data_IF_833624222039
#
_entry.id   IF_833624222039
#
_cell.length_a   1.000
_cell.length_b   1.000
_cell.length_c   1.000
_cell.angle_alpha   90.00
_cell.angle_beta   90.00
_cell.angle_gamma   90.00
#
_symmetry.space_group_name_H-M   'P 1'
#
loop_
_entity.id
_entity.type
_entity.pdbx_description
1 polymer ?
#
# COMPACT_ATOMS: atom_id res chain seq x y z
N UNK A 1 -45.67 23.20 -0.34
CA UNK A 1 -44.76 24.09 0.79
C UNK A 1 -43.06 22.95 0.51
N UNK A 2 -42.24 23.96 0.61
CA UNK A 2 -41.65 23.42 0.73
C UNK A 2 -40.83 22.36 2.21
N UNK A 3 -40.50 21.11 2.45
CA UNK A 3 -40.10 20.62 3.44
C UNK A 3 -38.50 21.44 3.87
N UNK A 4 -38.43 21.66 5.34
CA UNK A 4 -37.24 22.33 5.67
C UNK A 4 -36.47 21.14 6.23
N UNK A 5 -35.28 20.54 5.62
CA UNK A 5 -34.77 19.66 5.41
C UNK A 5 -33.81 19.40 6.77
N UNK A 6 -33.94 20.88 7.27
CA UNK A 6 -32.66 21.47 8.35
C UNK A 6 -33.01 20.14 9.47
N UNK A 7 -34.77 20.70 9.55
CA UNK A 7 -35.15 19.66 11.24
C UNK A 7 -35.44 17.98 11.05
N UNK A 8 -34.82 17.42 9.94
CA UNK A 8 -34.56 15.94 9.61
C UNK A 8 -33.14 15.61 10.68
N UNK A 9 -33.65 14.46 11.57
CA UNK A 9 -32.81 14.31 12.79
C UNK A 9 -31.36 14.07 11.94
N UNK A 10 -31.11 13.24 10.91
CA UNK A 10 -29.81 12.89 9.78
C UNK A 10 -29.12 14.39 9.27
N UNK A 11 -30.06 15.47 9.61
CA UNK A 11 -29.27 16.83 8.89
C UNK A 11 -28.69 17.94 10.20
N UNK A 12 -28.86 17.48 11.32
CA UNK A 12 -28.38 17.65 12.46
C UNK A 12 -26.66 17.75 12.59
N UNK A 13 -25.92 18.67 12.78
CA UNK A 13 -24.23 18.46 13.01
C UNK A 13 -23.72 17.03 14.18
N UNK A 14 -24.17 16.89 14.72
CA UNK A 14 -23.93 15.69 16.05
C UNK A 14 -24.72 14.56 15.55
N UNK A 15 -25.67 14.51 14.37
CA UNK A 15 -25.96 13.35 13.64
C UNK A 15 -24.91 12.91 12.77
N UNK A 16 -24.80 13.70 11.76
CA UNK A 16 -23.48 13.70 11.22
C UNK A 16 -22.23 12.72 11.43
N UNK A 17 -22.11 13.83 12.62
CA UNK A 17 -20.45 13.13 12.87
C UNK A 17 -20.59 11.71 13.79
N UNK A 18 -21.88 11.76 14.38
CA UNK A 18 -21.95 10.18 14.99
C UNK A 18 -22.01 9.29 13.52
N UNK A 19 -22.58 9.51 13.12
CA UNK A 19 -22.59 8.57 11.43
C UNK A 19 -21.23 8.34 10.59
N UNK A 20 -20.46 9.34 10.79
CA UNK A 20 -19.48 9.20 10.38
C UNK A 20 -17.82 8.76 11.02
N UNK A 21 -18.62 9.20 12.41
CA UNK A 21 -17.67 8.27 13.35
C UNK A 21 -17.75 6.84 13.09
N UNK A 22 -19.08 6.36 13.24
CA UNK A 22 -19.70 4.94 12.82
C UNK A 22 -19.08 4.17 11.98
N UNK A 23 -19.43 4.87 10.37
CA UNK A 23 -19.18 4.84 9.47
C UNK A 23 -17.66 4.11 9.11
N UNK A 24 -16.39 5.24 9.93
CA UNK A 24 -15.39 5.14 9.65
C UNK A 24 -14.74 4.17 10.27
N UNK A 25 -15.26 3.76 11.94
CA UNK A 25 -15.28 2.23 12.02
C UNK A 25 -15.17 1.30 11.84
N UNK A 26 -15.99 0.57 11.24
CA UNK A 26 -16.77 0.13 9.92
C UNK A 26 -15.85 -0.43 9.01
N UNK A 27 -15.20 0.59 8.35
CA UNK A 27 -14.46 0.74 7.21
C UNK A 27 -13.12 0.42 7.75
N UNK A 28 -12.61 1.28 9.02
CA UNK A 28 -11.02 0.61 9.50
C UNK A 28 -11.47 -1.02 9.87
N UNK A 29 -12.17 -1.32 9.98
CA UNK A 29 -12.06 -3.00 10.12
C UNK A 29 -11.55 -3.75 8.96
N UNK A 30 -12.87 -3.35 8.27
CA UNK A 30 -12.40 -3.38 6.84
C UNK A 30 -11.29 -3.65 5.99
N UNK A 31 -10.73 -2.41 5.71
CA UNK A 31 -9.23 -1.55 5.63
C UNK A 31 -8.18 -2.86 6.50
N UNK A 32 -8.19 -3.42 7.54
CA UNK A 32 -7.19 -4.14 8.12
C UNK A 32 -7.14 -5.55 7.91
N UNK A 33 -8.37 -5.96 7.51
CA UNK A 33 -8.37 -7.33 6.42
C UNK A 33 -7.32 -7.13 5.09
N UNK A 34 -7.75 -5.87 4.60
CA UNK A 34 -7.77 -5.29 3.38
C UNK A 34 -6.12 -5.43 2.99
N UNK A 35 -6.04 -4.87 4.10
CA UNK A 35 -4.06 -4.11 4.20
C UNK A 35 -3.52 -5.44 4.43
N UNK A 36 -3.96 -6.38 5.38
CA UNK A 36 -2.86 -7.91 5.56
C UNK A 36 -2.63 -8.62 4.02
N UNK A 37 -4.01 -8.70 3.11
CA UNK A 37 -3.45 -9.16 1.82
C UNK A 37 -2.65 -8.18 1.11
N UNK A 38 -2.42 -7.11 1.41
CA UNK A 38 -2.03 -6.18 0.17
C UNK A 38 -0.51 -5.91 0.30
N UNK A 39 -0.06 -6.14 1.79
CA UNK A 39 1.08 -5.91 2.48
C UNK A 39 2.34 -7.38 1.81
N UNK A 40 1.56 -8.17 2.10
CA UNK A 40 2.15 -9.79 1.15
C UNK A 40 2.26 -9.39 -0.03
N UNK A 41 1.37 -9.24 -0.91
CA UNK A 41 1.32 -8.68 -2.06
C UNK A 41 2.50 -7.90 -2.58
N UNK A 42 2.14 -6.58 -1.65
CA UNK A 42 3.34 -5.33 -1.97
C UNK A 42 5.27 -6.19 -1.87
N UNK A 43 4.95 -7.00 -0.67
CA UNK A 43 6.70 -7.52 -0.27
C UNK A 43 7.12 -8.39 -1.23
N UNK A 44 5.82 -9.42 -1.65
CA UNK A 44 6.41 -10.34 -3.00
C UNK A 44 6.48 -9.44 -4.21
N UNK A 45 5.87 -8.45 -4.83
CA UNK A 45 5.81 -7.94 -5.64
C UNK A 45 7.42 -7.18 -5.93
N UNK A 46 7.55 -6.69 -4.72
CA UNK A 46 9.09 -6.00 -4.16
C UNK A 46 10.05 -6.61 -4.77
N UNK A 47 10.06 -8.09 -4.16
CA UNK A 47 11.22 -9.53 -4.44
C UNK A 47 11.18 -9.68 -5.58
N UNK A 48 10.00 -10.20 -6.28
CA UNK A 48 9.92 -10.47 -7.52
C UNK A 48 10.59 -9.52 -8.52
N UNK A 49 10.58 -8.36 -8.52
CA UNK A 49 10.81 -7.07 -9.63
C UNK A 49 12.11 -7.10 -9.03
N UNK A 50 13.29 -6.65 -8.33
CA UNK A 50 14.39 -7.00 -8.18
C UNK A 50 14.79 -8.23 -8.28
N UNK A 51 14.22 -9.70 -8.35
CA UNK A 51 14.88 -10.64 -9.23
C UNK A 51 14.95 -10.38 -10.59
N UNK A 52 13.96 -10.15 -11.15
CA UNK A 52 13.46 -9.64 -12.46
C UNK A 52 14.40 -9.01 -12.85
N UNK A 53 14.52 -7.87 -12.13
CA UNK A 53 15.73 -6.61 -12.84
C UNK A 53 17.29 -7.27 -13.25
N UNK A 54 17.60 -8.22 -12.06
CA UNK A 54 18.79 -8.56 -11.84
C UNK A 54 19.14 -9.63 -12.86
N UNK A 55 18.04 -10.19 -12.80
CA UNK A 55 18.33 -11.69 -13.96
C UNK A 55 18.03 -11.07 -15.61
N UNK A 56 17.31 -9.80 -15.71
CA UNK A 56 17.49 -8.80 -16.73
C UNK A 56 19.29 -7.94 -16.91
N UNK A 57 19.38 -8.01 -16.25
CA UNK A 57 21.05 -7.38 -15.92
C UNK A 57 22.09 -8.49 -16.84
N UNK A 58 21.75 -9.51 -15.82
CA UNK A 58 22.77 -10.90 -16.43
C UNK A 58 22.80 -11.13 -17.69
N UNK A 59 21.71 -11.40 -18.65
CA UNK A 59 20.91 -11.75 -19.74
C UNK A 59 21.49 -10.74 -20.64
N UNK A 60 21.40 -9.10 -20.09
CA UNK A 60 22.17 -8.35 -21.25
C UNK A 60 22.94 -7.59 -21.21
N UNK A 61 23.71 -8.00 -20.22
CA UNK A 61 25.17 -7.62 -19.78
C UNK A 61 25.94 -8.04 -21.02
N UNK A 62 26.19 -9.01 -21.34
CA UNK A 62 26.65 -9.38 -22.43
C UNK A 62 26.80 -8.88 -23.78
N UNK A 63 25.14 -8.47 -24.33
CA UNK A 63 25.05 -7.94 -25.54
C UNK A 63 24.44 -6.34 -25.50
N UNK A 64 24.41 -5.56 -24.74
CA UNK A 64 24.27 -4.39 -24.63
C UNK A 64 24.33 -3.61 -23.32
N UNK A 65 25.46 -3.84 -23.20
CA UNK A 65 26.06 -2.78 -21.96
C UNK A 65 25.60 -1.70 -21.28
N UNK A 66 25.60 -1.21 -22.02
CA UNK A 66 24.53 -0.03 -21.82
C UNK A 66 23.18 0.69 -21.60
N UNK A 67 22.76 -0.76 -22.03
CA UNK A 67 21.73 -0.93 -21.56
C UNK A 67 21.61 -1.65 -19.83
N UNK A 68 22.24 -2.39 -19.37
CA UNK A 68 22.41 -3.49 -18.56
C UNK A 68 22.80 -2.36 -17.53
N UNK A 69 23.63 -0.95 -17.71
CA UNK A 69 23.88 -0.27 -16.73
C UNK A 69 22.89 0.65 -16.58
N UNK A 70 21.78 0.71 -17.52
CA UNK A 70 20.35 2.04 -17.00
C UNK A 70 19.27 0.48 -16.48
N UNK A 71 19.34 -0.41 -16.58
CA UNK A 71 18.54 -1.52 -15.37
C UNK A 71 19.09 -1.29 -14.06
N UNK A 72 21.07 -1.57 -14.26
CA UNK A 72 21.11 -1.46 -12.90
C UNK A 72 21.04 -0.27 -12.00
N UNK A 73 21.35 0.64 -12.96
CA UNK A 73 20.56 2.26 -12.10
C UNK A 73 19.38 2.16 -11.87
N UNK A 74 18.15 1.59 -12.42
CA UNK A 74 17.07 1.83 -11.92
C UNK A 74 16.68 1.01 -10.64
N UNK A 75 17.19 -0.10 -10.81
CA UNK A 75 16.96 -1.17 -9.81
C UNK A 75 17.81 -0.78 -8.43
N UNK A 76 18.90 -0.31 -8.32
CA UNK A 76 19.45 0.24 -7.16
C UNK A 76 18.84 1.97 -6.79
N UNK A 77 18.19 2.43 -7.04
CA UNK A 77 17.14 3.43 -7.70
C UNK A 77 15.96 2.74 -6.28
N UNK A 78 15.48 2.00 -6.91
CA UNK A 78 14.10 1.01 -6.21
C UNK A 78 14.58 0.10 -4.99
N UNK A 79 15.79 -0.27 -5.06
CA UNK A 79 16.43 -1.24 -3.86
C UNK A 79 16.04 -0.30 -2.67
N UNK A 80 16.89 1.58 -2.54
CA UNK A 80 16.75 2.49 -1.23
C UNK A 80 15.49 2.68 -1.14
N UNK A 81 14.38 2.84 -1.80
CA UNK A 81 12.95 2.98 -1.43
C UNK A 81 12.49 1.78 -1.34
N UNK A 82 12.69 0.66 -1.80
CA UNK A 82 12.34 -0.85 -1.44
C UNK A 82 12.59 -0.87 0.19
N UNK A 83 14.20 -0.91 0.79
CA UNK A 83 14.65 -1.14 2.11
C UNK A 83 14.00 -0.28 3.21
N UNK A 84 13.45 1.06 2.53
CA UNK A 84 13.02 1.88 3.64
C UNK A 84 11.08 1.21 4.12
N UNK A 85 10.85 0.86 2.92
CA UNK A 85 9.35 0.54 2.89
C UNK A 85 9.11 -0.79 3.45
N UNK A 86 10.38 -2.04 3.19
CA UNK A 86 10.07 -3.36 3.55
C UNK A 86 10.47 -2.96 5.55
N UNK A 87 11.02 -2.11 5.60
CA UNK A 87 11.17 -1.80 6.81
C UNK A 87 9.87 -1.59 7.75
N UNK A 88 9.17 -0.86 7.24
CA UNK A 88 7.74 -0.24 7.82
C UNK A 88 6.72 -1.23 7.29
N UNK A 89 6.79 -1.99 6.71
CA UNK A 89 5.75 -3.60 6.28
C UNK A 89 6.46 -4.81 7.36
N UNK A 90 7.77 -4.38 7.54
CA UNK A 90 8.10 -5.42 8.79
C UNK A 90 7.38 -4.92 10.14
N UNK A 91 7.64 -3.73 10.36
CA UNK A 91 7.26 -2.91 11.77
C UNK A 91 5.45 -3.53 11.73
N UNK A 92 4.96 -2.90 10.65
CA UNK A 92 3.06 -3.47 10.46
C UNK A 92 2.87 -5.18 10.79
N UNK A 93 3.84 -5.88 10.30
CA UNK A 93 3.53 -7.40 10.25
C UNK A 93 4.01 -7.64 12.44
N UNK A 94 4.56 -6.75 12.80
CA UNK A 94 4.39 -6.98 14.30
C UNK A 94 3.71 -6.24 15.27
N UNK A 95 2.76 -5.73 14.38
CA UNK A 95 1.57 -5.25 15.12
C UNK A 95 0.78 -6.29 15.73
N UNK A 96 0.45 -6.27 16.47
CA UNK A 96 -1.16 -7.42 17.76
C UNK A 96 -2.10 -7.26 16.98
N UNK A 97 -2.48 -8.17 16.06
CA UNK A 97 -4.35 -8.30 15.61
C UNK A 97 -3.34 -8.50 13.69
N UNK A 98 -2.45 -8.33 13.13
CA UNK A 98 -1.82 -9.03 12.21
C UNK A 98 -2.09 -10.08 11.98
N UNK A 99 -2.49 -10.33 10.51
CA UNK A 99 -2.77 -11.86 10.29
C UNK A 99 -2.11 -12.03 8.81
N UNK A 100 -1.38 -11.34 8.38
CA UNK A 100 -0.81 -11.69 7.10
C UNK A 100 -0.17 -10.95 6.27
#
# INVERSE_FOLDING_TARGET
TREDISQRPWAHPTARFAMDTYFKMRRAEEEIVRLNIKIHRVVTYMCDEDRFLRTCEEKIGNIYPALAHQVSWRRKLHSQFNGSHLKQLHDIAMLPGFSG
#
